data_IF_858200619154
#
_entry.id   IF_858200619154
#
_cell.length_a   1.000
_cell.length_b   1.000
_cell.length_c   1.000
_cell.angle_alpha   90.00
_cell.angle_beta   90.00
_cell.angle_gamma   90.00
#
_symmetry.space_group_name_H-M   'P 1'
#
loop_
_entity.id
_entity.type
_entity.pdbx_description
1 polymer ?
#
# COMPACT_ATOMS: atom_id res chain seq x y z
N UNK A 1 -50.39 -24.47 30.38
CA UNK A 1 -48.99 -24.38 31.56
C UNK A 1 -48.14 -23.12 31.14
N UNK A 2 -47.58 -22.79 29.87
CA UNK A 2 -46.76 -21.62 29.15
C UNK A 2 -47.42 -20.30 29.57
N UNK A 3 -48.95 -20.00 28.84
CA UNK A 3 -49.67 -18.55 29.53
C UNK A 3 -49.42 -18.18 30.99
N UNK A 4 -49.91 -19.25 31.99
CA UNK A 4 -49.27 -18.84 33.73
C UNK A 4 -47.87 -18.74 33.74
N UNK A 5 -46.90 -19.63 33.47
CA UNK A 5 -45.76 -18.72 33.53
C UNK A 5 -45.19 -17.14 33.49
N UNK A 6 -45.44 -17.16 31.72
CA UNK A 6 -45.57 -15.64 31.50
C UNK A 6 -45.92 -14.42 32.62
N UNK A 7 -47.75 -14.92 32.70
CA UNK A 7 -48.33 -13.85 33.80
C UNK A 7 -47.07 -13.82 34.83
N UNK A 8 -46.87 -15.07 35.69
CA UNK A 8 -45.66 -14.65 36.67
C UNK A 8 -44.72 -14.11 36.95
N UNK A 9 -44.40 -14.43 35.79
CA UNK A 9 -42.84 -13.47 35.47
C UNK A 9 -42.98 -12.19 35.18
N UNK A 10 -43.68 -12.00 34.68
CA UNK A 10 -44.49 -10.41 34.40
C UNK A 10 -44.76 -9.57 35.98
N UNK A 11 -45.36 -10.08 36.30
CA UNK A 11 -45.41 -9.39 38.26
C UNK A 11 -44.56 -9.92 38.78
N UNK A 12 -44.17 -10.75 38.63
CA UNK A 12 -42.73 -10.68 39.56
C UNK A 12 -41.89 -9.60 39.10
N UNK A 13 -41.63 -9.52 37.99
CA UNK A 13 -40.92 -8.03 37.26
C UNK A 13 -41.95 -6.99 37.59
N UNK A 14 -42.80 -6.47 37.48
CA UNK A 14 -43.65 -5.55 37.99
C UNK A 14 -43.25 -5.36 39.76
N UNK A 15 -43.25 -6.25 40.60
CA UNK A 15 -43.19 -6.04 42.15
C UNK A 15 -41.59 -5.71 41.58
N UNK A 16 -40.58 -6.02 41.64
CA UNK A 16 -39.39 -5.86 40.98
C UNK A 16 -39.03 -4.29 40.67
N UNK A 17 -39.90 -3.57 39.52
CA UNK A 17 -39.90 -2.95 39.08
C UNK A 17 -40.64 -1.74 40.12
N UNK A 18 -41.71 -1.95 40.75
CA UNK A 18 -42.20 -1.01 41.43
C UNK A 18 -41.28 -0.89 42.98
N UNK A 19 -40.79 -1.99 43.12
CA UNK A 19 -39.40 -1.38 44.53
C UNK A 19 -38.57 -0.98 44.24
N UNK A 20 -37.63 -1.04 43.47
CA UNK A 20 -36.82 -0.73 42.61
C UNK A 20 -36.88 0.25 42.04
N UNK A 21 -37.71 0.67 41.12
CA UNK A 21 -38.16 1.93 40.65
C UNK A 21 -37.53 2.58 41.08
N UNK A 22 -37.32 3.71 42.16
CA UNK A 22 -36.32 4.93 42.57
C UNK A 22 -34.69 4.33 42.39
N UNK A 23 -34.41 3.43 42.33
CA UNK A 23 -32.92 3.29 41.83
C UNK A 23 -32.89 3.35 40.55
N UNK A 24 -33.52 3.07 39.11
CA UNK A 24 -34.10 3.64 37.95
C UNK A 24 -33.59 5.18 38.02
N UNK A 25 -34.70 5.62 38.59
CA UNK A 25 -34.69 7.28 38.97
C UNK A 25 -33.63 7.85 39.15
N UNK A 26 -32.97 6.95 39.90
CA UNK A 26 -31.45 7.72 40.80
C UNK A 26 -30.53 7.67 39.82
N UNK A 27 -30.23 6.61 39.15
CA UNK A 27 -29.70 5.80 38.21
C UNK A 27 -29.55 6.57 36.52
N UNK A 28 -31.09 7.02 36.25
CA UNK A 28 -31.08 8.44 35.40
C UNK A 28 -30.62 9.51 35.29
N UNK A 29 -30.67 9.84 36.92
CA UNK A 29 -30.67 11.51 37.22
C UNK A 29 -28.49 11.19 36.92
N UNK A 30 -28.07 9.99 37.63
CA UNK A 30 -26.45 9.78 37.71
C UNK A 30 -26.15 9.81 36.38
N UNK A 31 -26.73 9.16 35.12
CA UNK A 31 -26.33 9.32 34.15
C UNK A 31 -26.17 10.29 33.56
N UNK A 32 -27.24 11.23 33.77
CA UNK A 32 -27.63 12.48 33.42
C UNK A 32 -26.53 13.58 33.47
N UNK A 33 -26.46 13.82 35.06
CA UNK A 33 -25.42 14.24 35.83
C UNK A 33 -23.80 14.35 34.85
N UNK A 34 -23.45 13.32 34.61
CA UNK A 34 -22.25 12.30 33.95
C UNK A 34 -22.16 12.85 32.93
N UNK A 35 -23.22 12.69 31.77
CA UNK A 35 -23.06 13.24 30.86
C UNK A 35 -23.16 15.06 30.29
N UNK A 36 -23.74 15.50 31.34
CA UNK A 36 -23.80 16.83 31.54
C UNK A 36 -22.21 17.15 32.09
N UNK A 37 -21.93 16.46 33.05
CA UNK A 37 -20.05 16.87 33.72
C UNK A 37 -19.30 16.56 31.79
N UNK A 38 -19.66 15.38 31.43
CA UNK A 38 -18.61 15.01 30.52
C UNK A 38 -18.56 15.88 29.33
N UNK A 39 -19.86 16.41 29.05
CA UNK A 39 -20.36 17.44 27.87
C UNK A 39 -19.26 18.43 28.58
N UNK A 40 -19.47 18.79 29.80
CA UNK A 40 -18.56 20.21 30.11
C UNK A 40 -17.26 20.30 30.39
N UNK A 41 -16.68 19.13 30.28
CA UNK A 41 -15.43 18.75 30.43
C UNK A 41 -14.93 18.46 29.01
N UNK A 42 -15.43 18.20 27.73
CA UNK A 42 -15.32 18.53 26.22
C UNK A 42 -15.15 19.41 25.89
N UNK A 43 -16.61 20.06 26.12
CA UNK A 43 -16.62 21.95 25.44
C UNK A 43 -15.76 22.84 26.15
N UNK A 44 -15.56 22.32 27.45
CA UNK A 44 -14.14 22.98 28.21
C UNK A 44 -12.51 22.93 27.35
N UNK A 45 -12.37 21.75 26.87
CA UNK A 45 -11.48 21.49 26.22
C UNK A 45 -11.33 21.76 24.75
N UNK A 46 -12.48 21.82 24.02
CA UNK A 46 -13.03 22.40 22.49
C UNK A 46 -12.98 23.75 22.35
N UNK A 47 -12.71 24.51 23.97
CA UNK A 47 -12.43 26.09 24.04
C UNK A 47 -11.48 26.23 24.42
N UNK A 48 -10.58 25.65 24.90
CA UNK A 48 -9.29 25.07 25.07
C UNK A 48 -8.29 24.88 23.98
N UNK A 49 -8.99 24.34 22.99
CA UNK A 49 -8.67 24.17 21.98
C UNK A 49 -8.57 25.52 20.95
N UNK A 50 -9.22 25.83 20.81
CA UNK A 50 -9.99 27.22 20.31
C UNK A 50 -9.22 28.54 21.48
N UNK A 51 -8.70 28.47 21.93
CA UNK A 51 -8.18 29.66 22.65
C UNK A 51 -6.70 29.25 23.33
N UNK A 52 -6.36 28.12 22.65
CA UNK A 52 -4.82 27.87 22.84
C UNK A 52 -3.94 29.25 22.38
N UNK A 53 -2.85 29.78 22.24
CA UNK A 53 -2.63 30.74 21.10
C UNK A 53 -2.08 30.92 20.25
N UNK A 54 -3.09 30.75 19.51
CA UNK A 54 -2.76 30.46 17.63
C UNK A 54 -2.25 31.29 16.69
N UNK A 55 -2.00 32.42 17.20
CA UNK A 55 -0.87 33.33 16.54
C UNK A 55 0.51 33.45 16.67
N UNK A 56 1.30 32.42 17.59
CA UNK A 56 2.78 31.89 17.93
C UNK A 56 2.57 30.78 17.72
N UNK A 57 2.28 29.72 18.07
CA UNK A 57 2.16 28.33 18.19
C UNK A 57 2.22 27.81 16.76
N UNK A 58 1.54 28.41 15.53
CA UNK A 58 0.82 28.17 14.65
C UNK A 58 2.54 27.85 13.60
N UNK A 59 3.81 28.82 13.19
CA UNK A 59 4.44 28.64 13.00
C UNK A 59 5.55 27.90 13.25
N UNK A 60 5.76 27.27 14.43
CA UNK A 60 6.64 26.53 14.80
C UNK A 60 5.91 25.15 15.06
N UNK A 61 4.44 24.89 14.66
CA UNK A 61 3.80 23.19 14.68
C UNK A 61 3.99 23.22 13.30
N UNK A 62 3.46 24.12 12.34
CA UNK A 62 4.31 24.51 10.59
C UNK A 62 5.46 23.16 10.65
N UNK A 63 6.54 24.42 11.20
CA UNK A 63 7.95 23.82 10.89
C UNK A 63 7.95 22.74 11.34
N UNK A 64 7.81 22.30 12.21
CA UNK A 64 8.27 20.69 12.94
C UNK A 64 7.12 19.37 12.27
N UNK A 65 5.89 20.26 11.60
CA UNK A 65 5.52 19.45 10.35
C UNK A 65 6.19 18.60 9.49
N UNK A 66 6.36 19.91 8.74
CA UNK A 66 7.55 19.90 7.97
C UNK A 66 8.68 19.45 7.75
N UNK A 67 9.36 19.53 8.99
CA UNK A 67 10.62 18.63 9.62
C UNK A 67 10.63 17.20 9.75
N UNK A 68 9.48 16.73 9.96
CA UNK A 68 9.06 15.51 10.23
C UNK A 68 8.48 14.43 8.39
N UNK A 69 7.99 15.45 7.76
CA UNK A 69 7.73 14.93 6.61
C UNK A 69 9.18 14.90 5.73
N UNK A 70 10.27 15.84 5.75
CA UNK A 70 11.58 16.08 5.06
C UNK A 70 12.24 14.77 5.60
N UNK A 71 12.26 14.19 6.75
CA UNK A 71 12.88 13.29 7.72
C UNK A 71 12.57 12.18 7.11
N UNK A 72 11.10 11.52 6.87
CA UNK A 72 10.44 10.51 6.31
C UNK A 72 10.78 11.08 5.08
N UNK A 73 10.58 11.90 4.11
CA UNK A 73 11.21 11.60 2.59
C UNK A 73 13.18 11.76 2.06
N UNK A 74 13.78 12.10 3.38
CA UNK A 74 15.16 11.75 3.33
C UNK A 74 15.49 10.04 3.47
N UNK A 75 14.66 9.24 4.95
CA UNK A 75 15.10 8.22 4.82
C UNK A 75 14.53 7.21 4.04
N UNK A 76 13.29 7.73 2.97
CA UNK A 76 13.06 6.75 1.73
C UNK A 76 14.09 7.18 0.29
N UNK A 77 14.61 8.29 0.50
CA UNK A 77 15.81 8.33 -0.58
C UNK A 77 16.84 7.59 -0.25
N UNK A 78 17.31 7.35 0.86
CA UNK A 78 18.50 6.67 1.74
C UNK A 78 18.07 5.19 1.61
N UNK A 79 16.90 4.85 1.60
CA UNK A 79 17.00 2.72 1.14
C UNK A 79 16.76 2.51 0.25
N UNK A 80 16.51 4.03 -0.94
CA UNK A 80 16.19 3.35 -2.47
C UNK A 80 17.63 3.62 -2.86
N UNK A 81 18.69 4.54 -2.02
CA UNK A 81 20.44 4.43 -2.73
C UNK A 81 21.11 3.50 -2.20
N UNK A 82 20.35 3.12 -1.04
CA UNK A 82 21.03 1.54 -0.74
C UNK A 82 21.04 0.46 -1.57
N UNK A 83 19.82 0.40 -1.58
CA UNK A 83 19.36 -0.88 -2.69
C UNK A 83 19.80 -0.38 -4.42
N UNK A 84 20.07 0.66 -4.70
CA UNK A 84 20.90 1.22 -6.31
C UNK A 84 22.36 0.72 -6.05
N UNK A 85 22.78 1.41 -5.19
CA UNK A 85 24.11 0.53 -4.92
C UNK A 85 24.18 -0.94 -4.45
N UNK A 86 23.37 -1.82 -4.07
CA UNK A 86 23.60 -2.96 -4.35
C UNK A 86 23.41 -3.44 -5.66
N UNK A 87 22.53 -3.13 -6.08
CA UNK A 87 22.10 -3.45 -7.47
C UNK A 87 23.81 -3.12 -7.90
N UNK A 88 24.19 -2.02 -8.11
CA UNK A 88 25.10 -1.73 -9.57
C UNK A 88 26.42 -2.71 -8.90
N UNK A 89 26.42 -3.10 -7.38
CA UNK A 89 27.65 -3.72 -7.02
C UNK A 89 27.11 -5.16 -7.63
N UNK A 90 26.30 -5.66 -7.68
CA UNK A 90 25.85 -7.09 -8.57
C UNK A 90 25.97 -7.49 -10.05
N UNK A 91 25.70 -6.15 -10.30
CA UNK A 91 25.78 -5.93 -11.77
C UNK A 91 27.35 -6.09 -12.15
N UNK A 92 27.98 -5.12 -11.28
CA UNK A 92 29.78 -5.19 -11.83
C UNK A 92 30.60 -6.44 -11.20
N UNK A 93 29.52 -7.36 -10.28
CA UNK A 93 30.04 -8.78 -10.43
C UNK A 93 30.23 -9.64 -11.51
N UNK A 94 28.50 -9.35 -12.12
CA UNK A 94 28.51 -10.60 -13.11
C UNK A 94 28.74 -9.80 -13.99
N UNK A 95 29.51 -8.67 -14.29
CA UNK A 95 30.34 -8.29 -15.66
C UNK A 95 31.58 -8.94 -15.44
N UNK A 96 32.01 -8.87 -13.92
CA UNK A 96 33.63 -9.44 -14.16
C UNK A 96 33.59 -10.71 -14.40
N UNK A 97 33.01 -11.85 -13.59
CA UNK A 97 32.62 -13.05 -13.69
C UNK A 97 32.42 -13.47 -15.36
N UNK A 98 31.68 -12.70 -16.15
CA UNK A 98 31.64 -12.79 -17.34
C UNK A 98 32.89 -12.69 -18.11
N UNK A 99 33.06 -11.92 -17.82
CA UNK A 99 34.85 -11.68 -18.31
C UNK A 99 36.00 -12.14 -18.01
N UNK A 100 36.13 -13.27 -16.80
CA UNK A 100 36.92 -14.19 -16.35
C UNK A 100 36.27 -15.52 -17.29
N UNK A 101 34.18 -15.65 -17.72
CA UNK A 101 34.16 -17.16 -18.28
C UNK A 101 34.74 -16.70 -19.80
N UNK A 102 34.73 -15.41 -20.27
CA UNK A 102 35.26 -15.72 -21.74
C UNK A 102 36.76 -15.74 -21.88
N UNK A 103 37.64 -15.29 -20.81
CA UNK A 103 38.97 -15.87 -20.59
C UNK A 103 39.24 -17.33 -20.30
N UNK A 104 38.55 -17.93 -19.12
CA UNK A 104 38.80 -19.19 -19.28
C UNK A 104 38.27 -20.25 -20.32
N UNK A 105 36.84 -19.91 -21.04
CA UNK A 105 36.61 -19.84 -21.89
C UNK A 105 37.80 -20.43 -23.46
N UNK A 106 38.25 -19.21 -23.67
CA UNK A 106 39.54 -18.88 -24.77
C UNK A 106 40.71 -20.00 -24.79
N UNK A 107 40.98 -19.76 -23.11
CA UNK A 107 42.37 -20.74 -22.59
C UNK A 107 42.17 -21.94 -22.89
N UNK A 108 40.54 -22.68 -22.13
CA UNK A 108 40.20 -23.98 -22.64
C UNK A 108 40.26 -24.48 -24.28
N UNK A 109 39.64 -23.51 -25.11
CA UNK A 109 40.10 -23.67 -26.33
C UNK A 109 41.19 -23.81 -26.91
N UNK A 110 42.21 -22.70 -26.68
CA UNK A 110 43.43 -22.79 -27.22
C UNK A 110 44.51 -24.43 -26.07
N UNK A 111 44.08 -24.46 -25.24
CA UNK A 111 44.72 -25.45 -24.46
C UNK A 111 44.46 -27.16 -24.88
N UNK A 112 43.30 -27.27 -25.91
CA UNK A 112 42.86 -28.43 -26.50
C UNK A 112 42.26 -28.82 -25.35
N UNK A 113 41.49 -28.81 -24.56
CA UNK A 113 40.29 -29.20 -23.72
C UNK A 113 38.68 -28.84 -24.07
N UNK A 114 38.86 -29.27 -25.22
CA UNK A 114 37.45 -29.00 -26.10
C UNK A 114 36.58 -30.00 -25.77
N UNK A 115 35.70 -29.49 -24.85
CA UNK A 115 34.29 -30.01 -24.25
C UNK A 115 34.63 -31.59 -24.33
N UNK A 116 34.42 -32.31 -23.52
CA UNK A 116 34.09 -33.53 -23.36
C UNK A 116 32.62 -33.27 -23.29
N UNK A 117 31.87 -33.33 -24.06
CA UNK A 117 29.63 -33.47 -24.40
C UNK A 117 29.31 -34.00 -23.05
N UNK A 118 28.87 -33.44 -21.65
CA UNK A 118 27.90 -33.82 -20.75
C UNK A 118 26.80 -34.12 -21.73
N UNK A 119 26.64 -35.44 -21.91
CA UNK A 119 25.85 -36.27 -22.21
C UNK A 119 25.08 -37.01 -20.75
N UNK A 120 23.95 -36.37 -20.76
CA UNK A 120 22.58 -36.96 -20.24
C UNK A 120 21.22 -36.14 -19.81
N UNK A 121 20.54 -36.50 -20.67
CA UNK A 121 19.17 -35.78 -19.97
C UNK A 121 18.64 -34.63 -20.81
N UNK A 122 17.83 -34.77 -21.98
CA UNK A 122 16.70 -33.77 -22.09
C UNK A 122 16.34 -35.04 -22.88
N UNK A 123 14.65 -34.61 -22.35
CA UNK A 123 13.45 -34.01 -23.17
C UNK A 123 12.95 -33.56 -22.74
N UNK A 124 12.22 -31.65 -23.00
CA UNK A 124 11.40 -31.73 -24.34
C UNK A 124 11.60 -29.78 -24.39
N UNK A 125 11.88 -29.67 -25.71
CA UNK A 125 11.14 -29.33 -26.84
C UNK A 125 10.79 -27.78 -26.87
N UNK A 126 11.02 -26.99 -27.56
CA UNK A 126 11.49 -26.29 -28.56
C UNK A 126 11.59 -25.30 -28.95
N UNK A 127 12.78 -24.43 -29.98
CA UNK A 127 12.86 -23.69 -30.31
C UNK A 127 12.82 -23.74 -31.92
N UNK A 128 12.15 -23.18 -32.42
CA UNK A 128 11.84 -23.23 -34.24
C UNK A 128 11.72 -21.41 -34.55
N UNK A 129 12.54 -21.12 -34.98
CA UNK A 129 12.46 -19.94 -35.72
C UNK A 129 11.56 -19.65 -36.97
N UNK A 130 10.21 -19.21 -37.09
CA UNK A 130 9.75 -18.15 -38.35
C UNK A 130 8.58 -17.73 -38.18
N UNK A 131 8.13 -16.05 -38.40
CA UNK A 131 6.91 -15.89 -38.46
C UNK A 131 5.71 -16.21 -38.06
N UNK A 132 5.63 -16.47 -36.64
CA UNK A 132 4.29 -16.89 -35.86
C UNK A 132 3.04 -15.36 -35.71
N UNK A 133 2.19 -14.96 -36.57
CA UNK A 133 1.15 -14.05 -35.69
C UNK A 133 1.11 -14.23 -34.78
N UNK A 134 1.04 -13.21 -33.78
CA UNK A 134 0.26 -12.76 -32.32
C UNK A 134 -0.70 -13.78 -32.30
N UNK A 135 -1.13 -14.57 -31.66
CA UNK A 135 -2.73 -14.42 -31.24
C UNK A 135 -2.78 -14.05 -30.44
N UNK A 136 -4.10 -13.04 -31.16
CA UNK A 136 -4.91 -11.61 -30.25
C UNK A 136 -5.22 -12.84 -28.87
N UNK A 137 -4.49 -12.40 -27.76
CA UNK A 137 -5.23 -12.82 -26.49
C UNK A 137 -6.38 -11.87 -26.22
N UNK A 138 -7.58 -12.05 -26.30
CA UNK A 138 -8.58 -11.49 -25.87
C UNK A 138 -8.89 -11.63 -24.07
N UNK A 139 -7.78 -11.25 -23.66
CA UNK A 139 -7.71 -10.74 -22.44
C UNK A 139 -7.67 -9.22 -22.30
N UNK A 140 -9.20 -9.41 -21.58
CA UNK A 140 -9.08 -7.66 -20.94
C UNK A 140 -7.79 -7.82 -19.77
N UNK A 141 -7.81 -6.33 -20.30
CA UNK A 141 -6.44 -5.90 -19.73
C UNK A 141 -7.06 -6.38 -17.70
N UNK A 142 -5.77 -6.98 -17.16
CA UNK A 142 -6.18 -6.84 -15.55
C UNK A 142 -6.22 -5.72 -15.05
N UNK A 143 -5.56 -4.57 -15.82
CA UNK A 143 -5.40 -3.25 -14.94
C UNK A 143 -7.18 -2.20 -15.30
N UNK A 144 -7.95 -2.76 -14.49
CA UNK A 144 -8.96 -2.18 -14.02
C UNK A 144 -8.62 -0.80 -14.37
N UNK A 145 -9.07 0.26 -14.51
CA UNK A 145 -9.10 1.33 -15.22
C UNK A 145 -9.10 2.58 -14.03
N UNK A 146 -8.30 1.92 -12.90
CA UNK A 146 -8.39 2.85 -11.65
C UNK A 146 -6.74 3.68 -11.66
N UNK A 147 -6.66 4.84 -12.02
CA UNK A 147 -5.87 5.79 -11.55
C UNK A 147 -6.08 6.81 -10.34
N UNK A 148 -5.07 6.33 -9.31
CA UNK A 148 -5.57 7.19 -8.20
C UNK A 148 -5.95 8.36 -8.09
N UNK A 149 -4.89 9.25 -9.24
CA UNK A 149 -4.92 10.39 -9.59
C UNK A 149 -5.93 11.16 -10.27
N UNK A 150 -6.41 10.34 -10.90
CA UNK A 150 -7.37 10.59 -12.47
C UNK A 150 -9.05 10.29 -12.14
N UNK A 151 -9.04 9.43 -11.55
CA UNK A 151 -10.33 8.60 -11.60
C UNK A 151 -11.10 7.69 -13.13
N UNK A 152 -12.08 7.52 -12.56
CA UNK A 152 -12.24 5.81 -14.23
C UNK A 152 -12.97 6.54 -15.14
N UNK A 153 -12.19 7.70 -15.84
CA UNK A 153 -12.96 8.41 -16.79
C UNK A 153 -11.63 8.76 -17.92
N UNK A 154 -10.47 7.84 -17.98
CA UNK A 154 -9.37 8.03 -19.18
C UNK A 154 -9.01 7.37 -20.62
N UNK A 155 -10.35 6.56 -20.82
CA UNK A 155 -10.19 5.41 -21.89
C UNK A 155 -9.84 6.20 -23.14
N UNK A 156 -9.84 7.53 -23.56
CA UNK A 156 -10.20 7.90 -25.51
C UNK A 156 -8.58 8.11 -25.80
N UNK A 157 -8.02 8.54 -24.86
CA UNK A 157 -7.46 10.15 -25.21
C UNK A 157 -5.46 9.51 -25.09
N UNK A 158 -5.10 8.21 -25.95
CA UNK A 158 -3.97 8.31 -26.56
C UNK A 158 -3.47 9.20 -27.10
N UNK A 159 -2.57 10.06 -26.74
CA UNK A 159 -2.05 10.75 -27.33
C UNK A 159 -0.62 10.80 -27.54
N UNK A 160 0.03 10.37 -28.68
CA UNK A 160 1.34 9.73 -29.14
C UNK A 160 2.04 10.98 -30.13
N UNK A 161 3.03 11.52 -29.60
CA UNK A 161 3.51 12.69 -30.41
C UNK A 161 3.89 12.16 -31.40
N UNK A 162 3.53 12.27 -33.04
CA UNK A 162 4.48 12.04 -34.07
C UNK A 162 6.01 11.41 -33.92
N UNK A 163 5.96 11.26 -34.74
CA UNK A 163 7.79 10.86 -34.74
C UNK A 163 8.16 11.83 -35.68
N UNK A 164 9.15 13.02 -35.41
CA UNK A 164 9.37 13.83 -36.57
C UNK A 164 10.99 13.08 -36.54
N UNK A 165 10.40 12.39 -37.60
CA UNK A 165 11.69 11.81 -38.52
C UNK A 165 12.31 12.89 -39.42
N UNK A 166 13.88 13.00 -40.19
CA UNK A 166 13.67 13.88 -40.85
C UNK A 166 12.95 13.84 -42.35
N UNK A 167 12.70 14.88 -42.98
CA UNK A 167 12.16 14.83 -44.23
C UNK A 167 13.09 14.66 -44.99
N UNK A 168 12.59 13.75 -45.71
CA UNK A 168 13.45 13.27 -47.61
C UNK A 168 13.24 14.51 -48.20
N UNK A 169 14.90 14.95 -48.99
CA UNK A 169 14.60 15.83 -50.04
C UNK A 169 14.49 15.17 -51.18
N UNK A 170 13.93 16.36 -52.01
CA UNK A 170 13.14 16.68 -53.28
C UNK A 170 14.16 17.40 -53.89
#
# INVERSE_FOLDING_TARGET
>A
MREEGVAVGVTQVLNILSEYGWYILFSCIAVYYMLQRINGVLQSRSHKRTQAPEAQLEPSLIMRRQEAMDAARHRMQQELDAQAAKYREKQKEIEEEKRREKIEAWENMQGGKSFRKRTNLHPESESGTLSAAKPKSDKKSLRGGFNPLTGDGGGSCSWRPGRRGPSSGA
#
